data_IF_244912799904
#
_entry.id   IF_244912799904
#
_cell.length_a   1.000
_cell.length_b   1.000
_cell.length_c   1.000
_cell.angle_alpha   90.00
_cell.angle_beta   90.00
_cell.angle_gamma   90.00
#
_symmetry.space_group_name_H-M   'P 1'
#
loop_
_entity.id
_entity.type
_entity.pdbx_description
1 polymer ?
#
# COMPACT_ATOMS: atom_id res chain seq x y z
N UNK A 1 -24.85 3.89 -0.28
CA UNK A 1 -24.13 3.43 -1.76
C UNK A 1 -23.46 2.34 -1.38
N UNK A 2 -23.94 1.17 -0.89
CA UNK A 2 -23.03 0.28 -0.15
C UNK A 2 -22.82 -0.95 -1.07
N UNK A 3 -22.73 -1.31 -2.21
CA UNK A 3 -22.83 -2.52 -3.20
C UNK A 3 -21.26 -2.54 -3.69
N UNK A 4 -20.43 -1.65 -3.76
CA UNK A 4 -18.88 -1.45 -4.45
C UNK A 4 -18.33 -2.08 -3.29
N UNK A 5 -17.69 -1.42 -2.22
CA UNK A 5 -16.67 -1.38 -1.63
C UNK A 5 -16.15 -3.21 -0.97
N UNK A 6 -17.09 -4.05 -0.46
CA UNK A 6 -17.49 -5.11 -0.29
C UNK A 6 -16.47 -6.24 -1.39
N UNK A 7 -16.64 -5.64 -2.63
CA UNK A 7 -16.29 -6.52 -3.98
C UNK A 7 -15.28 -6.03 -4.46
N UNK A 8 -15.06 -4.46 -4.27
CA UNK A 8 -14.12 -3.97 -5.21
C UNK A 8 -12.52 -3.71 -3.99
N UNK A 9 -12.88 -3.27 -2.39
CA UNK A 9 -11.46 -3.38 -1.98
C UNK A 9 -11.14 -4.58 -1.80
N UNK A 10 -11.24 -6.32 -2.08
CA UNK A 10 -9.91 -7.37 -1.58
C UNK A 10 -9.45 -7.48 -2.66
N UNK A 11 -9.88 -6.43 -4.39
CA UNK A 11 -9.48 -6.85 -5.59
C UNK A 11 -8.25 -5.62 -5.70
N UNK A 12 -8.74 -4.36 -4.77
CA UNK A 12 -7.50 -3.30 -4.73
C UNK A 12 -6.43 -3.79 -4.07
N UNK A 13 -6.39 -4.34 -2.56
CA UNK A 13 -5.56 -5.08 -1.95
C UNK A 13 -4.61 -6.11 -2.65
N UNK A 14 -5.33 -7.30 -3.65
CA UNK A 14 -4.83 -8.15 -4.01
C UNK A 14 -3.52 -7.67 -5.10
N UNK A 15 -4.23 -6.21 -5.70
CA UNK A 15 -3.48 -5.95 -7.01
C UNK A 15 -2.57 -5.31 -6.15
N UNK A 16 -2.23 -4.75 -5.53
CA UNK A 16 -1.14 -4.28 -4.42
C UNK A 16 -0.21 -4.92 -4.05
N UNK A 17 -0.47 -6.34 -3.65
CA UNK A 17 0.55 -7.21 -3.15
C UNK A 17 1.05 -7.95 -4.23
N UNK A 18 -0.15 -8.14 -5.11
CA UNK A 18 0.95 -8.26 -6.85
C UNK A 18 1.75 -7.85 -6.91
N UNK A 19 1.45 -6.20 -7.04
CA UNK A 19 2.46 -5.32 -7.60
C UNK A 19 3.56 -5.17 -6.92
N UNK A 20 3.43 -5.09 -5.32
CA UNK A 20 4.79 -4.89 -4.60
C UNK A 20 5.53 -6.34 -4.85
N UNK A 21 4.87 -7.61 -4.75
CA UNK A 21 5.07 -8.74 -4.67
C UNK A 21 6.54 -8.95 -6.45
N UNK A 22 5.95 -7.90 -7.41
CA UNK A 22 6.56 -7.65 -9.01
C UNK A 22 7.71 -6.94 -8.69
N UNK A 23 7.70 -6.03 -7.66
CA UNK A 23 8.74 -4.95 -7.25
C UNK A 23 9.92 -5.79 -6.23
N UNK A 24 9.50 -6.58 -5.65
CA UNK A 24 10.57 -7.21 -5.06
C UNK A 24 11.58 -8.36 -5.78
N UNK A 25 10.45 -8.85 -6.93
CA UNK A 25 11.32 -9.81 -7.72
C UNK A 25 12.57 -8.98 -8.56
N UNK A 26 12.09 -7.71 -8.98
CA UNK A 26 12.63 -6.93 -9.95
C UNK A 26 14.19 -6.62 -9.34
N UNK A 27 13.58 -5.83 -7.65
CA UNK A 27 14.42 -5.83 -6.75
C UNK A 27 15.55 -6.22 -6.85
N UNK A 28 15.28 -7.89 -6.37
CA UNK A 28 16.11 -9.17 -6.69
C UNK A 28 16.77 -9.57 -7.57
N UNK A 29 16.21 -9.23 -8.90
CA UNK A 29 17.20 -9.76 -10.35
C UNK A 29 18.05 -8.53 -10.16
N UNK A 30 18.00 -7.69 -9.48
CA UNK A 30 18.95 -5.76 -9.94
C UNK A 30 19.52 -6.25 -8.91
N UNK A 31 19.36 -6.84 -7.35
CA UNK A 31 20.65 -6.93 -6.46
C UNK A 31 22.00 -6.47 -6.62
N UNK A 32 22.49 -7.59 -7.78
CA UNK A 32 24.25 -7.35 -7.82
C UNK A 32 24.38 -6.16 -8.84
N UNK A 33 23.34 -5.16 -9.28
CA UNK A 33 23.77 -3.84 -9.86
C UNK A 33 23.56 -2.77 -9.20
N UNK A 34 22.25 -2.77 -8.40
CA UNK A 34 22.23 -1.98 -6.89
C UNK A 34 23.04 -2.06 -5.83
N UNK A 35 23.65 -0.97 -5.75
CA UNK A 35 24.71 -1.05 -4.24
C UNK A 35 24.06 -1.57 -3.04
N UNK A 36 24.27 -1.94 -2.10
CA UNK A 36 24.14 -2.47 -0.76
C UNK A 36 22.67 -1.64 -0.13
N UNK A 37 23.07 -0.44 -0.21
CA UNK A 37 22.35 0.95 0.80
C UNK A 37 21.33 0.98 0.01
N UNK A 38 21.28 0.96 -1.35
CA UNK A 38 20.05 1.35 -2.01
C UNK A 38 19.20 0.14 -1.74
N UNK A 39 19.44 -1.34 -2.31
CA UNK A 39 18.54 -2.11 -2.26
C UNK A 39 17.86 -2.45 -0.62
N UNK A 40 18.41 -2.36 -0.32
CA UNK A 40 18.34 -2.71 1.81
C UNK A 40 17.16 -1.55 2.20
N UNK A 41 17.44 -0.36 1.46
CA UNK A 41 16.00 0.45 1.64
C UNK A 41 15.07 0.44 0.71
N UNK A 42 15.54 -0.03 -0.13
CA UNK A 42 13.76 -0.10 -1.27
C UNK A 42 13.17 -1.81 -0.57
N UNK A 43 14.15 -2.53 -0.09
CA UNK A 43 13.52 -3.89 0.21
C UNK A 43 12.44 -3.55 1.56
N UNK A 44 13.31 -2.89 2.60
CA UNK A 44 12.63 -2.90 3.87
C UNK A 44 11.13 -1.61 3.49
N UNK A 45 10.94 -1.06 2.78
CA UNK A 45 9.76 -0.17 2.49
C UNK A 45 8.73 -1.38 1.51
N UNK A 46 9.39 -2.03 0.61
CA UNK A 46 8.76 -2.83 0.30
C UNK A 46 7.95 -4.33 0.96
N UNK A 47 9.24 -4.33 1.79
CA UNK A 47 8.78 -5.69 3.01
C UNK A 47 7.37 -4.77 3.49
N UNK A 48 7.67 -3.93 4.16
CA UNK A 48 6.82 -3.06 4.92
C UNK A 48 5.66 -3.03 4.43
N UNK A 49 5.52 -2.43 2.82
CA UNK A 49 4.00 -1.79 2.35
C UNK A 49 3.50 -3.84 2.10
N UNK A 50 3.99 -4.55 1.59
CA UNK A 50 3.54 -5.68 1.11
C UNK A 50 2.72 -6.46 2.58
N UNK A 51 3.18 -6.49 3.77
CA UNK A 51 3.33 -7.05 4.85
C UNK A 51 1.88 -6.14 5.88
N UNK A 52 1.80 -4.77 5.34
CA UNK A 52 0.77 -4.33 6.00
C UNK A 52 -0.35 -4.76 4.75
N UNK A 53 -0.21 -4.64 3.65
CA UNK A 53 -1.64 -4.97 2.70
C UNK A 53 -1.85 -6.46 2.79
N UNK A 54 -1.08 -7.35 2.93
CA UNK A 54 -0.95 -8.72 3.61
C UNK A 54 -1.83 -8.84 4.85
N UNK A 55 -1.37 -8.33 5.74
CA UNK A 55 -1.83 -7.84 7.07
C UNK A 55 -3.33 -7.21 6.91
N UNK A 56 -3.38 -6.37 6.20
CA UNK A 56 -5.04 -6.25 5.83
C UNK A 56 -5.77 -6.73 5.17
N UNK A 57 -5.55 -7.81 4.20
CA UNK A 57 -6.66 -8.50 3.38
C UNK A 57 -6.28 -9.66 4.18
N UNK A 58 -5.65 -10.55 5.08
CA UNK A 58 -5.82 -11.59 5.95
C UNK A 58 -6.92 -11.19 6.94
N UNK A 59 -6.68 -9.87 8.30
CA UNK A 59 -7.33 -9.24 8.84
C UNK A 59 -8.84 -9.17 8.11
N UNK A 60 -9.05 -8.53 6.91
CA UNK A 60 -10.25 -8.56 6.62
C UNK A 60 -10.67 -6.99 7.23
N UNK A 61 -9.96 -5.90 7.10
CA UNK A 61 -9.64 -4.81 7.88
C UNK A 61 -10.68 -3.91 7.54
N UNK A 62 -11.78 -3.59 7.79
CA UNK A 62 -12.88 -2.71 7.85
C UNK A 62 -12.30 -1.39 7.40
N UNK A 63 -11.84 -0.38 6.51
CA UNK A 63 -11.49 0.78 6.24
C UNK A 63 -11.98 1.64 7.05
N UNK A 64 -13.36 2.33 6.62
CA UNK A 64 -14.31 2.69 7.42
C UNK A 64 -14.27 2.70 8.49
N UNK A 65 -14.19 1.79 9.27
CA UNK A 65 -13.93 1.24 10.65
C UNK A 65 -12.78 2.28 11.30
N UNK A 66 -11.70 1.39 10.40
CA UNK A 66 -9.98 1.83 11.17
C UNK A 66 -10.11 3.76 10.65
N UNK A 67 -10.86 4.18 9.99
CA UNK A 67 -11.01 5.87 9.76
C UNK A 67 -11.75 6.41 11.33
N UNK A 68 -12.89 5.99 11.48
CA UNK A 68 -13.64 6.39 12.68
C UNK A 68 -12.57 6.61 13.71
N UNK A 69 -11.80 5.00 14.07
CA UNK A 69 -11.16 5.21 15.26
C UNK A 69 -9.70 6.12 15.24
N UNK A 70 -9.55 6.29 13.93
CA UNK A 70 -8.58 7.61 13.87
C UNK A 70 -9.22 8.80 14.44
N UNK A 71 -10.30 8.91 14.31
CA UNK A 71 -10.89 10.47 14.01
C UNK A 71 -11.40 10.44 15.49
N UNK A 72 -12.15 9.51 15.99
CA UNK A 72 -12.52 9.20 17.76
C UNK A 72 -11.64 8.90 18.73
N UNK A 73 -10.52 8.44 18.43
CA UNK A 73 -9.53 7.77 19.72
C UNK A 73 -8.98 9.14 20.49
N UNK A 74 -8.86 9.03 21.51
CA UNK A 74 -8.22 10.11 22.29
C UNK A 74 -6.80 9.87 22.42
N UNK A 75 -6.19 8.87 22.66
CA UNK A 75 -4.69 8.32 22.57
C UNK A 75 -3.63 8.72 21.55
N UNK A 76 -3.02 9.08 21.28
CA UNK A 76 -1.99 9.57 20.21
C UNK A 76 -1.76 7.76 19.34
N UNK A 77 -1.35 7.28 20.20
CA UNK A 77 -0.62 5.94 19.87
C UNK A 77 -1.42 4.99 19.30
N UNK A 78 -2.62 4.76 19.56
CA UNK A 78 -4.01 4.30 18.77
C UNK A 78 -4.39 5.19 17.58
N UNK A 79 -4.36 6.20 17.45
CA UNK A 79 -4.40 7.57 16.37
C UNK A 79 -3.46 6.62 15.14
N UNK A 80 -2.30 6.53 15.51
CA UNK A 80 -1.02 6.28 14.35
C UNK A 80 -1.39 4.78 14.02
N UNK A 81 -1.58 3.56 14.79
CA UNK A 81 -1.64 2.22 14.42
C UNK A 81 -2.99 2.75 13.32
N UNK A 82 -4.09 2.70 13.83
CA UNK A 82 -5.40 2.92 12.67
C UNK A 82 -4.89 3.53 11.91
N UNK A 83 -4.34 4.50 11.85
CA UNK A 83 -3.54 5.75 10.73
C UNK A 83 -2.73 5.17 9.63
N UNK A 84 -1.78 3.81 10.52
CA UNK A 84 -0.52 3.79 9.56
C UNK A 84 -1.69 2.30 8.90
N UNK A 85 -2.52 1.68 9.06
CA UNK A 85 -3.61 0.52 8.83
C UNK A 85 -3.71 1.37 7.35
N UNK A 86 -4.44 1.98 7.62
CA UNK A 86 -5.46 3.03 6.73
C UNK A 86 -4.33 3.98 5.16
N UNK A 87 -3.84 4.45 5.76
CA UNK A 87 -2.46 5.37 5.11
C UNK A 87 -1.28 4.64 5.05
N UNK A 88 -1.18 3.80 5.45
CA UNK A 88 0.73 3.23 5.15
C UNK A 88 0.86 2.66 4.33
N UNK A 89 -0.48 1.80 3.40
CA UNK A 89 0.10 1.44 2.20
C UNK A 89 0.23 1.74 1.14
N UNK A 90 -0.55 3.16 1.34
CA UNK A 90 -0.47 4.73 -0.34
C UNK A 90 0.55 5.30 0.02
N UNK A 91 1.12 5.48 1.59
CA UNK A 91 2.32 6.39 1.71
C UNK A 91 3.59 5.53 1.49
N UNK A 92 3.85 4.51 1.55
CA UNK A 92 4.52 3.28 1.54
C UNK A 92 5.06 3.33 -0.38
N UNK A 93 3.96 2.78 -0.74
CA UNK A 93 3.78 3.17 -2.39
C UNK A 93 4.47 4.67 -2.81
N UNK A 94 4.12 5.56 -2.46
CA UNK A 94 4.65 6.98 -2.88
C UNK A 94 5.95 7.22 -1.98
N UNK A 95 6.52 6.77 -1.00
CA UNK A 95 7.72 6.32 -1.01
C UNK A 95 8.89 5.50 -1.33
N UNK A 96 8.64 4.68 -1.94
CA UNK A 96 8.82 3.83 -2.82
C UNK A 96 8.94 4.31 -4.31
N UNK A 97 8.08 4.76 -4.47
CA UNK A 97 8.19 5.57 -6.12
C UNK A 97 9.30 6.79 -6.20
N UNK A 98 9.41 7.88 -5.08
CA UNK A 98 10.27 8.66 -5.29
C UNK A 98 11.62 8.20 -4.74
N UNK A 99 11.50 6.78 -4.29
CA UNK A 99 13.14 6.64 -4.29
C UNK A 99 13.70 5.07 -5.16
N UNK A 100 12.23 5.58 -6.05
CA UNK A 100 12.90 4.31 -7.32
C UNK A 100 14.23 4.61 -7.79
N UNK A 101 15.41 3.40 -7.70
CA UNK A 101 16.30 3.43 -8.77
C UNK A 101 16.16 3.03 -9.90
N UNK A 102 17.12 3.99 -11.04
CA UNK A 102 17.24 3.51 -12.10
C UNK A 102 17.94 2.37 -12.30
N UNK A 103 17.33 1.16 -13.05
CA UNK A 103 17.76 0.21 -13.18
C UNK A 103 19.06 0.60 -14.66
N UNK A 104 19.18 -0.62 -15.04
CA UNK A 104 19.85 -0.52 -16.26
C UNK A 104 19.31 -1.63 -17.11
N UNK A 105 18.26 -2.18 -16.77
CA UNK A 105 17.44 -3.15 -17.90
C UNK A 105 16.53 -2.09 -18.52
N UNK A 106 15.80 -1.91 -19.24
CA UNK A 106 14.66 -1.54 -19.15
C UNK A 106 13.82 -2.35 -19.21
N UNK A 107 13.94 -3.29 -19.17
CA UNK A 107 12.67 -4.66 -19.36
C UNK A 107 12.20 -4.66 -17.66
N UNK A 108 13.40 -4.42 -16.84
CA UNK A 108 13.26 -3.99 -15.24
C UNK A 108 12.65 -2.73 -14.65
N UNK A 109 13.22 -1.85 -15.45
CA UNK A 109 12.51 -0.14 -15.27
C UNK A 109 10.94 -0.44 -15.56
N UNK A 110 10.80 -1.36 -16.94
CA UNK A 110 9.34 -1.23 -17.39
C UNK A 110 8.49 -2.08 -15.83
N UNK A 111 8.62 -2.72 -15.94
CA UNK A 111 7.89 -3.78 -14.51
C UNK A 111 8.26 -3.35 -13.57
N UNK A 112 9.39 -2.85 -12.77
CA UNK A 112 9.04 -2.26 -11.85
C UNK A 112 8.48 -1.01 -11.68
N UNK A 113 8.40 0.00 -12.47
CA UNK A 113 7.62 1.32 -13.08
C UNK A 113 6.01 1.08 -12.95
N UNK A 114 5.35 -0.29 -13.65
CA UNK A 114 4.25 -0.66 -13.78
C UNK A 114 3.55 -1.21 -13.01
N UNK A 115 4.22 -2.08 -11.82
CA UNK A 115 3.97 -2.43 -10.41
C UNK A 115 3.96 -1.48 -9.45
N UNK A 116 4.82 -0.18 -9.36
CA UNK A 116 4.45 0.70 -8.61
C UNK A 116 3.76 1.71 -9.23
N UNK A 117 3.33 2.02 -10.46
CA UNK A 117 2.07 2.79 -10.45
C UNK A 117 1.17 1.93 -10.51
N UNK A 118 0.81 0.92 -10.10
CA UNK A 118 -0.41 -0.10 -9.77
C UNK A 118 -0.60 0.01 -8.28
N UNK A 119 0.17 -0.56 -7.71
CA UNK A 119 0.20 0.19 -6.10
C UNK A 119 -0.08 1.17 -5.14
N UNK A 120 0.50 2.34 -5.95
CA UNK A 120 0.03 3.55 -6.03
C UNK A 120 -1.52 3.78 -6.15
N UNK A 121 -1.85 3.37 -7.70
CA UNK A 121 -3.18 3.31 -8.17
C UNK A 121 -4.07 2.76 -6.53
N UNK A 122 -3.80 1.19 -6.76
CA UNK A 122 -4.31 0.59 -5.70
C UNK A 122 -4.73 1.25 -4.32
N UNK A 123 -3.70 1.70 -3.69
CA UNK A 123 -3.56 2.36 -2.38
C UNK A 123 -4.20 3.47 -2.39
N UNK A 124 -4.18 4.86 -3.15
CA UNK A 124 -5.11 5.66 -3.32
C UNK A 124 -6.60 5.74 -3.60
N UNK A 125 -6.94 4.50 -4.41
CA UNK A 125 -8.30 4.33 -4.62
C UNK A 125 -9.05 3.75 -3.07
N UNK A 126 -8.23 2.47 -2.81
CA UNK A 126 -8.56 2.17 -1.42
C UNK A 126 -8.44 3.18 -0.45
N UNK A 127 -7.53 4.16 -0.33
CA UNK A 127 -7.67 5.34 1.04
C UNK A 127 -8.92 6.20 0.57
N UNK A 128 -9.89 6.43 -0.94
CA UNK A 128 -10.67 7.06 -1.27
C UNK A 128 -11.60 6.44 -1.06
N UNK A 129 -12.17 4.92 -1.50
CA UNK A 129 -13.16 3.82 -0.67
C UNK A 129 -13.10 3.79 0.57
N UNK A 130 -11.95 3.83 1.74
CA UNK A 130 -12.64 3.44 2.84
C UNK A 130 -12.82 5.28 3.54
N UNK A 131 -12.67 6.44 3.08
CA UNK A 131 -13.45 7.94 3.56
C UNK A 131 -14.06 7.69 2.91
N UNK A 132 -14.72 7.62 1.50
CA UNK A 132 -16.38 7.95 1.33
C UNK A 132 -17.29 6.96 2.18
N UNK A 133 -16.73 5.64 2.51
CA UNK A 133 -17.71 4.45 3.42
C UNK A 133 -17.16 4.54 4.84
N UNK A 134 -16.59 5.26 5.21
CA UNK A 134 -16.41 6.05 7.16
C UNK A 134 -17.19 7.06 6.70
N UNK A 135 -17.47 8.20 5.89
CA UNK A 135 -18.18 9.66 6.18
C UNK A 135 -19.65 9.26 5.47
N UNK A 136 -19.83 8.10 5.25
CA UNK A 136 -20.85 7.62 4.60
C UNK A 136 -22.00 7.30 5.37
N UNK A 137 -21.14 6.56 6.45
CA UNK A 137 -22.16 5.64 7.74
C UNK A 137 -22.20 6.47 8.86
N UNK A 138 -21.86 7.72 8.93
CA UNK A 138 -21.46 8.70 10.03
C UNK A 138 -22.92 9.85 9.72
N UNK A 139 -23.59 9.64 8.92
CA UNK A 139 -25.34 10.78 8.24
C UNK A 139 -26.35 9.70 8.66
N UNK A 140 -25.99 8.24 9.37
CA UNK A 140 -27.62 7.98 10.04
C UNK A 140 -26.92 7.86 11.54
#
# INVERSE_FOLDING_TARGET
MNYKYEEVMPKLRQAGIVATGIQLLVLFMQSSTLGFGGVLFQLLFLLTECGILTYNFVKKIDGPHELREVLQAEEPKEKVEHAAVLFGPFLLALLVHWTAFTFDSGLSTFFFFAADCTAMAAGFVGVCLDIIGGLSKKSK
#
